data_IF_578625140133
#
_entry.id   IF_578625140133
#
_cell.length_a   1.000
_cell.length_b   1.000
_cell.length_c   1.000
_cell.angle_alpha   90.00
_cell.angle_beta   90.00
_cell.angle_gamma   90.00
#
_symmetry.space_group_name_H-M   'P 1'
#
loop_
_entity.id
_entity.type
_entity.pdbx_description
1 polymer ?
#
# COMPACT_ATOMS: atom_id res chain seq x y z
N UNK A 1 22.05 -7.90 -20.73
CA UNK A 1 22.54 -6.89 -21.05
C UNK A 1 21.97 -5.58 -21.59
N UNK A 2 20.28 -5.45 -21.49
CA UNK A 2 19.72 -4.07 -21.78
C UNK A 2 19.65 -3.12 -20.61
N UNK A 3 19.51 -4.16 -19.50
CA UNK A 3 19.19 -3.42 -17.85
C UNK A 3 20.64 -2.50 -17.41
N UNK A 4 21.70 -2.65 -18.18
CA UNK A 4 22.92 -2.06 -17.62
C UNK A 4 23.37 -0.82 -18.57
N UNK A 5 22.34 -0.32 -19.63
CA UNK A 5 22.35 0.75 -20.78
C UNK A 5 21.27 1.41 -20.76
N UNK A 6 20.16 1.50 -19.56
CA UNK A 6 19.58 2.08 -19.31
C UNK A 6 18.19 2.35 -20.30
N UNK A 7 18.16 1.12 -21.20
CA UNK A 7 17.51 0.55 -22.31
C UNK A 7 16.01 0.06 -21.80
N UNK A 8 15.28 0.66 -20.67
CA UNK A 8 14.18 0.16 -19.97
C UNK A 8 13.14 -0.57 -20.60
N UNK A 9 12.73 0.73 -21.80
CA UNK A 9 11.88 0.20 -22.97
C UNK A 9 12.38 -1.09 -23.99
N UNK A 10 13.38 -1.35 -24.10
CA UNK A 10 14.09 -1.96 -25.16
C UNK A 10 13.76 -3.70 -23.52
N UNK A 11 14.27 -3.54 -22.99
CA UNK A 11 14.61 -4.45 -21.93
C UNK A 11 13.05 -5.15 -21.43
N UNK A 12 11.74 -4.01 -21.22
CA UNK A 12 10.26 -4.70 -21.16
C UNK A 12 9.98 -5.33 -22.45
N UNK A 13 10.37 -4.72 -23.82
CA UNK A 13 9.51 -5.35 -25.04
C UNK A 13 10.26 -6.24 -25.15
N UNK A 14 11.34 -6.89 -24.85
CA UNK A 14 12.17 -8.32 -24.84
C UNK A 14 11.60 -8.97 -23.59
N UNK A 15 11.31 -8.67 -22.34
CA UNK A 15 10.65 -9.58 -21.70
C UNK A 15 9.09 -10.28 -21.95
N UNK A 16 8.38 -9.04 -22.36
CA UNK A 16 6.94 -9.43 -23.07
C UNK A 16 7.19 -10.09 -23.93
N UNK A 17 8.44 -10.13 -25.20
CA UNK A 17 8.33 -11.08 -26.68
C UNK A 17 8.63 -12.62 -25.49
N UNK A 18 9.52 -12.47 -24.86
CA UNK A 18 9.91 -13.76 -23.95
C UNK A 18 8.81 -14.68 -23.29
N UNK A 19 8.01 -13.70 -23.09
CA UNK A 19 6.38 -13.84 -21.98
C UNK A 19 7.01 -15.17 -20.59
N UNK A 20 8.06 -14.62 -20.29
CA UNK A 20 8.55 -14.95 -18.87
C UNK A 20 8.13 -14.44 -17.71
N UNK A 21 7.58 -14.51 -16.55
CA UNK A 21 6.78 -13.84 -15.52
C UNK A 21 8.19 -13.53 -14.72
N UNK A 22 8.55 -14.11 -14.32
CA UNK A 22 9.95 -13.94 -13.64
C UNK A 22 10.63 -12.72 -14.02
N UNK A 23 11.27 -13.15 -15.84
CA UNK A 23 11.63 -12.01 -16.43
C UNK A 23 11.04 -10.83 -16.43
N UNK A 24 9.97 -10.54 -16.78
CA UNK A 24 8.79 -9.08 -16.84
C UNK A 24 8.92 -8.85 -15.41
N UNK A 25 8.64 -9.64 -14.23
CA UNK A 25 8.84 -9.01 -12.94
C UNK A 25 10.48 -8.36 -12.60
N UNK A 26 11.36 -8.70 -13.15
CA UNK A 26 12.75 -8.69 -12.51
C UNK A 26 12.53 -7.22 -13.67
N UNK A 27 12.50 -6.91 -14.68
CA UNK A 27 12.16 -5.80 -15.60
C UNK A 27 11.57 -4.71 -15.09
N UNK A 28 10.34 -5.02 -14.86
CA UNK A 28 9.53 -4.13 -14.04
C UNK A 28 9.79 -3.77 -12.95
N UNK A 29 10.37 -4.55 -11.96
CA UNK A 29 10.68 -4.00 -10.36
C UNK A 29 12.26 -2.96 -10.89
N UNK A 30 13.22 -3.55 -11.75
CA UNK A 30 14.13 -2.81 -11.69
C UNK A 30 14.20 -1.93 -12.69
N UNK A 31 12.89 -1.08 -13.15
CA UNK A 31 12.57 -0.14 -13.69
C UNK A 31 12.66 0.77 -12.85
N UNK A 32 13.11 2.53 -12.83
CA UNK A 32 12.51 3.51 -11.74
C UNK A 32 11.23 3.98 -12.35
N UNK A 33 11.00 4.79 -11.18
CA UNK A 33 9.40 5.24 -11.69
C UNK A 33 9.29 6.00 -12.50
N UNK A 34 10.32 7.28 -12.70
CA UNK A 34 10.10 8.60 -13.54
C UNK A 34 10.43 7.56 -14.89
N UNK A 35 10.97 6.59 -15.15
CA UNK A 35 11.37 6.14 -17.04
C UNK A 35 10.01 5.34 -17.29
N UNK A 36 8.63 4.83 -16.55
CA UNK A 36 7.82 4.12 -16.44
C UNK A 36 6.54 4.77 -17.35
N UNK A 37 6.61 6.11 -17.57
CA UNK A 37 6.18 6.94 -18.49
C UNK A 37 6.58 6.01 -19.81
N UNK A 38 7.94 6.78 -20.35
CA UNK A 38 8.51 6.50 -21.06
C UNK A 38 8.16 5.14 -21.65
N UNK A 39 8.59 4.35 -20.78
CA UNK A 39 8.41 2.33 -21.42
C UNK A 39 7.47 2.62 -22.14
N UNK A 40 6.26 2.80 -21.51
CA UNK A 40 4.95 2.46 -21.84
C UNK A 40 4.06 3.15 -22.86
N UNK A 41 5.16 4.59 -23.31
CA UNK A 41 4.49 5.08 -24.42
C UNK A 41 5.07 4.54 -25.52
N UNK A 42 6.67 4.01 -25.42
CA UNK A 42 7.11 3.21 -26.83
C UNK A 42 6.32 1.87 -27.03
N UNK A 43 6.21 1.39 -25.81
CA UNK A 43 4.82 -0.27 -26.37
C UNK A 43 3.51 -0.11 -27.15
N UNK A 44 3.80 -1.13 -28.44
CA UNK A 44 2.62 -1.23 -29.03
C UNK A 44 1.53 -1.47 -28.01
N UNK A 45 0.39 -1.78 -28.77
CA UNK A 45 -0.47 -2.08 -28.03
C UNK A 45 -0.92 -3.69 -27.55
N UNK A 46 -0.41 -4.25 -28.42
CA UNK A 46 -0.52 -5.95 -28.07
C UNK A 46 0.27 -6.16 -26.76
N UNK A 47 1.31 -5.63 -26.61
CA UNK A 47 2.39 -5.59 -25.55
C UNK A 47 1.88 -4.99 -24.42
N UNK A 48 0.75 -3.59 -24.56
CA UNK A 48 0.51 -2.97 -23.64
C UNK A 48 -0.32 -3.60 -22.53
N UNK A 49 -1.02 -4.33 -23.62
CA UNK A 49 -2.30 -5.45 -22.81
C UNK A 49 -1.56 -6.59 -22.24
N UNK A 50 -1.00 -7.19 -22.14
CA UNK A 50 0.13 -8.44 -22.01
C UNK A 50 0.89 -7.72 -20.54
N UNK A 51 1.20 -6.73 -20.84
CA UNK A 51 1.72 -5.78 -19.46
C UNK A 51 0.79 -5.78 -18.29
N UNK A 52 -0.51 -5.24 -18.49
CA UNK A 52 -1.51 -4.44 -18.02
C UNK A 52 -1.83 -5.93 -17.29
N UNK A 53 -2.28 -6.84 -17.96
CA UNK A 53 -2.81 -8.23 -17.62
C UNK A 53 -1.21 -9.03 -16.38
N UNK A 54 -0.26 -8.72 -17.01
CA UNK A 54 0.63 -9.55 -16.33
C UNK A 54 0.81 -8.42 -14.63
N UNK A 55 0.16 -6.81 -14.95
CA UNK A 55 0.56 -6.23 -13.67
C UNK A 55 -0.72 -6.74 -12.94
N UNK A 56 -1.76 -6.73 -13.32
CA UNK A 56 -3.09 -7.25 -12.51
C UNK A 56 -3.07 -8.36 -11.98
N UNK A 57 -2.93 -9.82 -12.61
CA UNK A 57 -2.25 -10.79 -11.91
C UNK A 57 -1.17 -10.45 -10.49
N UNK A 58 -0.22 -10.29 -10.78
CA UNK A 58 0.77 -9.53 -10.17
C UNK A 58 0.53 -9.03 -8.92
N UNK A 59 -0.26 -7.69 -9.09
CA UNK A 59 -1.28 -6.99 -8.01
C UNK A 59 -1.45 -7.95 -6.48
N UNK A 60 -2.40 -9.06 -6.89
CA UNK A 60 -2.66 -10.12 -6.11
C UNK A 60 -1.09 -10.32 -5.06
N UNK A 61 -0.53 -10.58 -5.36
CA UNK A 61 0.81 -11.13 -4.54
C UNK A 61 1.69 -10.35 -3.90
N UNK A 62 1.72 -9.25 -4.89
CA UNK A 62 2.94 -8.36 -4.72
C UNK A 62 2.62 -7.53 -3.28
N UNK A 63 4.18 -6.95 -2.78
CA UNK A 63 4.03 -5.90 -1.65
C UNK A 63 4.24 -4.72 -2.24
N UNK A 64 4.49 -4.40 -3.12
CA UNK A 64 4.90 -3.49 -3.98
C UNK A 64 3.83 -2.32 -4.23
N UNK A 65 2.90 -2.16 -3.61
CA UNK A 65 0.97 -1.42 -4.25
C UNK A 65 1.25 -0.31 -4.80
N UNK A 66 1.65 0.58 -4.14
CA UNK A 66 1.98 1.50 -4.94
C UNK A 66 2.88 1.82 -6.31
N UNK A 67 4.04 1.17 -6.27
CA UNK A 67 4.55 0.96 -7.26
C UNK A 67 3.81 0.25 -8.67
N UNK A 68 3.10 -0.71 -8.37
CA UNK A 68 2.33 -1.87 -9.49
C UNK A 68 1.12 -0.87 -10.33
N UNK A 69 0.45 0.19 -8.75
CA UNK A 69 -0.62 1.49 -9.23
C UNK A 69 -0.20 2.11 -10.47
N UNK A 70 0.93 2.44 -9.76
CA UNK A 70 1.97 3.64 -10.72
C UNK A 70 1.98 3.00 -12.04
N UNK A 71 2.11 2.06 -12.58
CA UNK A 71 2.38 1.01 -13.84
C UNK A 71 1.31 1.00 -14.40
N UNK A 72 0.03 0.59 -13.60
CA UNK A 72 -0.97 -0.02 -14.10
C UNK A 72 -1.98 1.76 -14.37
N UNK A 73 -1.55 2.65 -13.91
CA UNK A 73 -1.98 4.29 -14.20
C UNK A 73 -1.26 4.36 -15.35
N UNK A 74 -0.12 4.68 -15.71
CA UNK A 74 0.45 5.15 -16.69
C UNK A 74 -0.21 4.07 -17.94
N UNK A 75 -0.38 2.50 -17.90
CA UNK A 75 -0.42 1.49 -19.33
C UNK A 75 -2.08 1.79 -19.28
N UNK A 76 -2.64 2.30 -18.28
CA UNK A 76 -4.59 2.48 -18.27
C UNK A 76 -4.48 3.94 -19.08
N UNK A 77 -3.78 4.54 -18.70
CA UNK A 77 -4.06 5.78 -19.35
C UNK A 77 -3.53 6.58 -20.62
N UNK A 78 -2.38 5.83 -20.84
CA UNK A 78 -1.99 5.62 -22.41
C UNK A 78 -2.70 5.03 -23.42
N UNK A 79 -2.93 3.56 -22.84
CA UNK A 79 -3.61 2.22 -24.16
C UNK A 79 -4.84 2.21 -23.57
N UNK A 80 -5.75 3.18 -23.96
CA UNK A 80 -7.30 3.34 -22.98
C UNK A 80 -8.01 1.97 -23.69
N UNK A 81 -7.69 1.34 -24.43
CA UNK A 81 -7.88 -0.32 -25.17
C UNK A 81 -7.46 -1.43 -24.67
N UNK A 82 -7.89 -1.69 -23.48
CA UNK A 82 -7.78 -2.62 -22.75
C UNK A 82 -8.94 -3.40 -22.84
N UNK A 83 -8.03 -4.92 -22.58
CA UNK A 83 -9.67 -5.93 -22.98
C UNK A 83 -10.52 -5.17 -21.10
N UNK A 84 -11.81 -5.40 -21.36
CA UNK A 84 -12.57 -5.77 -19.80
C UNK A 84 -12.56 -6.22 -19.05
N UNK A 85 -12.26 -8.03 -19.36
CA UNK A 85 -11.75 -9.04 -18.46
C UNK A 85 -10.45 -8.09 -17.64
N UNK A 86 -9.32 -7.62 -18.11
CA UNK A 86 -8.52 -7.43 -17.40
C UNK A 86 -8.33 -5.93 -16.46
N UNK A 87 -9.21 -5.12 -17.07
CA UNK A 87 -9.69 -4.06 -16.26
C UNK A 87 -10.68 -4.51 -15.21
N UNK A 88 -11.80 -5.53 -15.36
CA UNK A 88 -12.12 -6.04 -13.96
C UNK A 88 -10.99 -6.69 -13.08
N UNK A 89 -10.05 -7.59 -13.93
CA UNK A 89 -8.78 -8.43 -12.09
C UNK A 89 -8.32 -7.17 -12.19
N UNK A 90 -7.52 -6.14 -12.68
CA UNK A 90 -7.32 -5.15 -12.08
C UNK A 90 -8.24 -4.26 -10.83
N UNK A 91 -9.41 -3.68 -11.08
CA UNK A 91 -10.46 -3.19 -10.26
C UNK A 91 -10.55 -4.33 -8.81
N UNK A 92 -10.99 -5.64 -9.18
CA UNK A 92 -10.89 -6.90 -8.29
C UNK A 92 -9.30 -6.77 -7.29
N UNK A 93 -8.20 -6.51 -7.74
CA UNK A 93 -7.73 -7.10 -6.82
C UNK A 93 -6.71 -5.87 -6.77
N UNK A 94 -7.05 -4.31 -6.90
CA UNK A 94 -6.69 -2.99 -6.41
C UNK A 94 -7.67 -2.78 -5.05
N UNK A 95 -9.15 -2.75 -5.40
CA UNK A 95 -10.00 -2.71 -4.64
C UNK A 95 -10.09 -3.75 -3.01
N UNK A 96 -9.26 -4.98 -3.11
CA UNK A 96 -8.59 -5.99 -2.16
C UNK A 96 -7.64 -5.39 -1.38
N UNK A 97 -6.41 -4.81 -1.99
CA UNK A 97 -5.77 -4.78 -1.59
C UNK A 97 -5.98 -2.90 -1.06
N UNK A 98 -6.95 -2.32 -1.12
CA UNK A 98 -7.62 -0.68 -1.13
C UNK A 98 -7.98 -1.37 0.33
N UNK A 99 -8.88 -2.17 0.49
CA UNK A 99 -9.82 -2.71 1.38
C UNK A 99 -8.94 -3.31 2.73
N UNK A 100 -8.00 -3.90 2.52
CA UNK A 100 -7.05 -4.85 3.27
C UNK A 100 -6.13 -3.67 4.40
N UNK A 101 -5.50 -2.58 3.39
CA UNK A 101 -5.00 -1.56 4.03
C UNK A 101 -5.73 -0.57 4.68
N UNK A 102 -6.95 -0.15 3.98
CA UNK A 102 -7.59 0.98 4.80
C UNK A 102 -8.42 0.31 5.87
N UNK A 103 -8.73 -0.50 6.10
CA UNK A 103 -9.19 -1.43 7.37
C UNK A 103 -8.18 -0.70 8.30
N UNK A 104 -7.03 -1.44 7.85
CA UNK A 104 -5.92 -0.90 8.75
C UNK A 104 -5.30 0.01 9.57
N UNK A 105 -5.21 0.82 8.11
CA UNK A 105 -4.90 2.42 8.71
C UNK A 105 -6.27 2.94 9.31
N UNK A 106 -7.44 2.81 9.21
CA UNK A 106 -8.36 3.25 10.39
C UNK A 106 -8.11 2.76 11.19
N UNK A 107 -7.88 1.07 11.96
CA UNK A 107 -7.86 1.20 12.96
C UNK A 107 -6.79 1.25 13.73
N UNK A 108 -5.57 2.17 12.86
CA UNK A 108 -4.40 3.03 13.64
C UNK A 108 -5.05 4.33 13.42
N UNK A 109 -5.37 4.66 13.25
CA UNK A 109 -5.90 6.21 13.35
C UNK A 109 -6.90 6.35 14.35
N UNK A 110 -7.83 5.54 14.45
CA UNK A 110 -8.50 5.49 15.88
C UNK A 110 -7.80 5.44 17.36
N UNK A 111 -6.97 4.21 17.21
CA UNK A 111 -6.56 3.86 18.32
C UNK A 111 -5.52 4.82 18.20
N UNK A 112 -4.81 5.76 17.84
CA UNK A 112 -3.24 6.38 18.26
C UNK A 112 -4.46 7.79 18.36
N UNK A 113 -5.86 8.24 17.86
CA UNK A 113 -6.52 8.95 18.33
C UNK A 113 -6.75 8.83 19.99
N UNK A 114 -7.43 7.99 19.97
CA UNK A 114 -7.84 7.09 21.39
C UNK A 114 -6.97 7.48 22.46
N UNK A 115 -5.52 6.73 22.29
CA UNK A 115 -4.44 6.52 23.03
C UNK A 115 -3.86 8.53 23.67
N UNK A 116 -3.78 9.20 22.57
CA UNK A 116 -3.86 10.51 22.61
C UNK A 116 -4.42 11.44 23.57
N UNK A 117 -6.07 10.77 23.64
CA UNK A 117 -7.02 11.39 24.46
C UNK A 117 -6.43 10.78 25.30
N UNK A 118 -6.43 9.42 26.15
CA UNK A 118 -6.00 8.78 26.83
C UNK A 118 -4.94 9.30 27.97
N UNK A 119 -3.97 9.98 27.57
CA UNK A 119 -2.86 10.51 28.31
C UNK A 119 -3.22 11.53 29.19
N UNK A 120 -3.89 12.55 28.98
CA UNK A 120 -4.18 13.98 29.92
C UNK A 120 -5.04 13.43 30.51
N UNK A 121 -6.20 12.58 30.39
CA UNK A 121 -7.42 11.98 30.97
C UNK A 121 -6.71 10.96 32.50
N UNK A 122 -5.85 10.12 32.11
CA UNK A 122 -5.13 9.76 32.83
C UNK A 122 -4.54 10.25 33.70
N UNK A 123 -3.66 11.06 33.14
CA UNK A 123 -2.83 12.20 34.30
C UNK A 123 -3.64 13.38 35.21
N UNK A 124 -4.25 13.67 34.81
CA UNK A 124 -5.74 14.18 35.43
C UNK A 124 -6.33 13.46 36.59
N UNK A 125 -6.95 12.32 36.28
CA UNK A 125 -7.39 10.90 37.09
C UNK A 125 -6.43 10.71 38.07
N UNK A 126 -5.00 10.94 37.72
CA UNK A 126 -3.73 10.63 38.74
C UNK A 126 -3.77 11.92 39.89
N UNK A 127 -3.89 12.75 39.13
CA UNK A 127 -3.59 13.66 40.18
C UNK A 127 -4.97 14.38 40.98
N UNK A 128 -6.60 13.73 40.58
CA UNK A 128 -7.38 13.96 41.44
C UNK A 128 -7.12 12.51 42.36
N UNK A 129 -6.81 11.63 42.39
CA UNK A 129 -6.84 10.59 43.08
C UNK A 129 -5.57 10.76 44.20
N UNK A 130 -4.40 11.35 44.17
CA UNK A 130 -3.75 12.09 44.74
C UNK A 130 -3.97 13.22 45.89
N UNK A 131 -4.79 13.62 45.53
CA UNK A 131 -5.54 14.75 46.72
C UNK A 131 -6.65 14.23 47.33
N UNK A 132 -7.07 12.97 47.58
CA UNK A 132 -7.85 12.40 48.45
C UNK A 132 -6.95 12.43 49.62
N UNK A 133 -7.04 12.92 50.76
CA UNK A 133 -6.58 12.59 51.77
C UNK A 133 -6.63 11.32 52.61
N UNK A 134 -6.28 10.41 52.70
CA UNK A 134 -6.17 9.57 53.89
C UNK A 134 -6.01 10.15 54.81
N UNK A 135 -7.03 10.88 55.53
CA UNK A 135 -7.31 11.00 56.90
C UNK A 135 -8.29 11.30 57.77
N UNK A 136 -7.99 10.43 58.93
CA UNK A 136 -9.47 10.71 59.78
C UNK A 136 -10.37 9.59 59.93
N UNK A 137 -9.60 8.28 60.57
CA UNK A 137 -10.75 7.20 61.49
C UNK A 137 -9.83 6.33 62.40
N UNK A 138 -8.63 7.04 63.06
CA UNK A 138 -8.27 5.69 63.99
C UNK A 138 -8.61 6.54 65.25
N UNK A 139 -9.50 5.35 65.36
CA UNK A 139 -9.66 4.70 66.80
C UNK A 139 -9.63 6.00 68.08
N UNK A 140 -10.98 6.84 68.57
CA UNK A 140 -10.85 6.88 70.37
C UNK A 140 -11.39 5.75 70.48
N UNK A 141 -10.83 5.13 71.37
CA UNK A 141 -11.23 4.02 72.36
C UNK A 141 -12.10 4.60 73.83
N UNK A 142 -13.63 4.37 73.84
CA UNK A 142 -13.96 5.00 75.15
C UNK A 142 -14.14 3.41 76.02
N UNK A 143 -13.13 3.15 77.09
CA UNK A 143 -13.35 2.49 77.97
C UNK A 143 -14.66 3.40 78.88
N UNK A 144 -15.77 2.57 79.34
CA UNK A 144 -16.26 2.49 80.61
C UNK A 144 -17.53 1.73 80.39
#
# INVERSE_FOLDING_TARGET
AQLQKQEYAAALLMSLRLNEQKLIQQVVESTPPASIELCVASLLPIFAEKLALFLATALESTRHVQFYAEWLRAVVTRHNSQPATTLLLIHKNLSAKYNQLSRICDFNKYTHQFLKRLGPLRAKHKQETAEEPEDGLELTMETD
#
